data_IF_498371845988
#
_entry.id   IF_498371845988
#
_cell.length_a   1.000
_cell.length_b   1.000
_cell.length_c   1.000
_cell.angle_alpha   90.00
_cell.angle_beta   90.00
_cell.angle_gamma   90.00
#
_symmetry.space_group_name_H-M   'P 1'
#
loop_
_entity.id
_entity.type
_entity.pdbx_description
1 polymer ?
#
# COMPACT_ATOMS: atom_id res chain seq x y z
N UNK A 1 39.75 -31.25 18.63
CA UNK A 1 38.53 -31.78 18.05
C UNK A 1 37.88 -30.51 17.93
N UNK A 2 37.89 -29.94 16.98
CA UNK A 2 37.47 -28.76 16.75
C UNK A 2 36.32 -28.78 15.55
N UNK A 3 35.41 -28.13 16.62
CA UNK A 3 33.51 -28.40 15.73
C UNK A 3 33.30 -27.76 14.63
N UNK A 4 33.92 -27.42 13.73
CA UNK A 4 33.49 -26.39 11.93
C UNK A 4 32.07 -26.60 12.39
N UNK A 5 31.29 -25.90 12.88
CA UNK A 5 30.33 -25.14 12.35
C UNK A 5 29.68 -24.80 10.93
N UNK A 6 29.18 -25.65 9.85
CA UNK A 6 28.86 -25.81 8.50
C UNK A 6 27.91 -23.91 8.43
N UNK A 7 28.44 -23.51 7.79
CA UNK A 7 28.54 -22.12 7.27
C UNK A 7 27.13 -22.31 6.35
N UNK A 8 26.24 -23.54 6.14
CA UNK A 8 25.66 -23.93 4.76
C UNK A 8 24.47 -24.23 5.06
N UNK A 9 23.29 -23.49 5.62
CA UNK A 9 22.04 -23.21 5.52
C UNK A 9 21.18 -21.83 5.86
N UNK A 10 20.88 -21.73 4.29
CA UNK A 10 20.27 -21.03 4.03
C UNK A 10 19.68 -20.88 2.50
N UNK A 11 18.94 -22.02 2.75
CA UNK A 11 18.08 -21.92 1.70
C UNK A 11 16.53 -21.41 1.89
N UNK A 12 16.56 -19.98 0.72
CA UNK A 12 15.98 -19.09 0.85
C UNK A 12 14.48 -19.65 0.27
N UNK A 13 13.77 -20.35 1.18
CA UNK A 13 12.75 -20.98 0.88
C UNK A 13 11.47 -19.81 0.35
N UNK A 14 11.16 -19.42 -1.16
CA UNK A 14 10.62 -18.20 -1.28
C UNK A 14 9.45 -18.15 -0.67
N UNK A 15 9.39 -17.75 -0.05
CA UNK A 15 7.93 -16.87 0.91
C UNK A 15 7.00 -16.06 0.33
N UNK A 16 6.04 -16.20 0.10
CA UNK A 16 4.55 -14.87 -0.99
C UNK A 16 4.28 -14.31 0.91
N UNK A 17 4.51 -14.56 1.49
CA UNK A 17 3.98 -13.43 2.62
C UNK A 17 4.96 -12.64 3.30
N UNK A 18 6.09 -12.74 3.15
CA UNK A 18 7.19 -12.13 3.67
C UNK A 18 7.50 -11.25 2.47
N UNK A 19 7.50 -9.66 2.51
CA UNK A 19 7.78 -8.72 1.79
C UNK A 19 9.52 -8.48 1.48
N UNK A 20 9.82 -9.04 0.34
CA UNK A 20 11.45 -8.78 -0.20
C UNK A 20 12.01 -7.43 0.56
N UNK A 21 13.25 -7.41 0.27
CA UNK A 21 14.25 -6.15 0.86
C UNK A 21 13.41 -4.95 -0.52
N UNK A 22 13.52 -5.96 -1.77
CA UNK A 22 12.93 -4.98 -2.93
C UNK A 22 11.33 -4.40 -2.84
N UNK A 23 10.72 -4.94 -2.04
CA UNK A 23 9.31 -5.07 -1.68
C UNK A 23 9.64 -3.70 -1.20
N UNK A 24 10.37 -3.90 0.05
CA UNK A 24 10.50 -2.43 1.05
C UNK A 24 11.08 -1.46 0.79
N UNK A 25 12.32 -1.46 -0.15
CA UNK A 25 12.58 -0.34 -0.91
C UNK A 25 11.94 0.38 -1.63
N UNK A 26 10.62 -0.02 -2.38
CA UNK A 26 10.45 0.43 -3.19
C UNK A 26 8.76 0.88 -2.69
N UNK A 27 8.45 0.41 -1.32
CA UNK A 27 6.92 0.57 -0.73
C UNK A 27 7.73 2.02 -0.13
N UNK A 28 8.76 2.28 0.69
CA UNK A 28 9.68 3.32 0.86
C UNK A 28 9.73 4.55 0.03
N UNK A 29 9.69 4.41 -0.90
CA UNK A 29 10.22 5.14 -2.21
C UNK A 29 8.50 5.98 -2.58
N UNK A 30 8.06 4.82 -2.90
CA UNK A 30 6.69 5.31 -3.18
C UNK A 30 5.73 6.19 -2.20
N UNK A 31 5.81 5.70 -1.08
CA UNK A 31 5.13 6.17 0.46
C UNK A 31 6.45 7.76 0.64
N UNK A 32 7.21 8.25 0.18
CA UNK A 32 7.86 9.03 -0.04
C UNK A 32 6.97 10.39 -0.62
N UNK A 33 6.70 9.78 -2.13
CA UNK A 33 5.94 10.39 -2.98
C UNK A 33 5.09 11.02 -2.36
N UNK A 34 4.70 12.64 -3.11
CA UNK A 34 2.97 13.26 -2.92
C UNK A 34 1.53 12.64 -3.83
N UNK A 35 0.88 12.16 -3.31
CA UNK A 35 0.06 11.49 -3.95
C UNK A 35 -0.80 12.41 -5.16
N UNK A 36 -1.31 13.90 -4.88
CA UNK A 36 -1.12 14.73 -5.66
C UNK A 36 -0.99 15.42 -6.80
N UNK A 37 0.67 15.13 -6.29
CA UNK A 37 1.95 15.49 -7.31
C UNK A 37 1.59 14.62 -8.42
N UNK A 38 2.02 13.45 -8.13
CA UNK A 38 1.85 11.79 -8.64
C UNK A 38 0.65 12.38 -9.43
N UNK A 39 -0.45 12.22 -9.48
CA UNK A 39 -1.95 12.36 -9.84
C UNK A 39 -1.62 14.25 -10.85
N UNK A 40 -1.59 14.65 -10.19
CA UNK A 40 -1.81 15.58 -11.36
C UNK A 40 -0.36 15.76 -12.68
N UNK A 41 0.74 15.23 -12.08
CA UNK A 41 1.69 15.05 -13.31
C UNK A 41 1.12 13.49 -14.63
N UNK A 42 0.71 12.43 -13.79
CA UNK A 42 0.11 11.80 -14.36
C UNK A 42 -1.36 11.76 -15.51
N UNK A 43 -1.64 12.96 -15.16
CA UNK A 43 -3.58 13.05 -15.63
C UNK A 43 -2.82 14.56 -17.38
N UNK A 44 -1.92 15.26 -16.43
CA UNK A 44 -1.86 16.17 -17.87
C UNK A 44 -0.38 15.25 -18.66
N UNK A 45 0.18 14.43 -18.13
CA UNK A 45 1.29 13.83 -19.31
C UNK A 45 1.70 12.40 -18.55
N UNK A 46 1.01 11.37 -18.68
CA UNK A 46 1.27 9.84 -18.30
C UNK A 46 2.81 9.33 -18.08
N UNK A 47 3.67 9.79 -19.07
CA UNK A 47 5.04 9.46 -18.82
C UNK A 47 5.51 9.85 -17.37
N UNK A 48 5.14 11.40 -17.78
CA UNK A 48 6.01 11.77 -16.26
C UNK A 48 5.81 11.45 -15.03
N UNK A 49 4.16 11.53 -14.64
CA UNK A 49 3.76 10.70 -13.38
C UNK A 49 4.61 8.92 -13.41
N UNK A 50 5.14 8.53 -14.57
CA UNK A 50 5.42 6.97 -14.24
C UNK A 50 6.79 7.35 -13.91
N UNK A 51 7.29 8.64 -14.75
CA UNK A 51 9.30 8.51 -13.93
C UNK A 51 8.83 9.20 -12.98
N UNK A 52 8.30 9.93 -12.10
CA UNK A 52 7.83 10.61 -10.98
C UNK A 52 7.87 9.17 -10.11
N UNK A 53 6.98 8.19 -10.16
CA UNK A 53 6.96 7.36 -9.51
C UNK A 53 7.81 6.06 -9.68
N UNK A 54 8.52 6.14 -10.49
CA UNK A 54 9.92 4.83 -10.80
C UNK A 54 9.27 3.72 -11.23
N UNK A 55 8.19 4.23 -11.96
CA UNK A 55 7.14 2.90 -12.40
C UNK A 55 7.32 2.85 -14.03
N UNK A 56 8.56 3.00 -14.62
CA UNK A 56 8.57 3.09 -15.87
C UNK A 56 8.22 1.24 -16.58
N UNK A 57 8.49 0.15 -15.73
CA UNK A 57 7.63 -1.18 -16.40
C UNK A 57 6.53 -1.01 -16.39
N UNK A 58 5.84 -0.64 -15.44
CA UNK A 58 4.37 0.10 -15.95
C UNK A 58 4.32 0.30 -16.82
N UNK A 59 4.68 1.47 -17.19
CA UNK A 59 4.38 2.01 -18.76
C UNK A 59 4.01 0.64 -19.69
N UNK A 60 4.64 -0.09 -19.81
CA UNK A 60 4.55 -1.44 -21.05
C UNK A 60 3.57 -2.03 -20.51
N UNK A 61 2.80 -2.65 -19.41
CA UNK A 61 1.73 -2.80 -19.27
C UNK A 61 0.31 -2.02 -19.39
N UNK A 62 0.13 -0.51 -19.19
CA UNK A 62 -0.19 0.04 -19.51
C UNK A 62 -0.54 0.34 -21.39
N UNK A 63 0.78 0.52 -22.04
CA UNK A 63 0.57 0.80 -23.21
C UNK A 63 0.08 -0.56 -24.15
N UNK A 64 0.56 -1.63 -23.64
CA UNK A 64 -0.52 -2.82 -24.07
C UNK A 64 -1.90 -2.80 -23.68
N UNK A 65 -2.63 -2.41 -23.22
CA UNK A 65 -3.92 -2.51 -22.70
C UNK A 65 -4.50 -1.35 -23.64
N UNK A 66 -3.69 -0.18 -23.79
CA UNK A 66 -3.51 0.76 -25.00
C UNK A 66 -3.98 0.38 -25.57
N UNK A 67 -2.75 -0.52 -26.31
CA UNK A 67 -2.86 -0.64 -28.21
C UNK A 67 -4.36 -1.95 -28.26
N UNK A 68 -4.54 -2.87 -26.97
CA UNK A 68 -5.46 -3.75 -27.42
C UNK A 68 -6.88 -3.06 -27.17
N UNK A 69 -7.24 -2.15 -26.16
CA UNK A 69 -8.44 -1.06 -26.39
C UNK A 69 -8.35 -0.56 -27.50
N UNK A 70 -8.00 -0.35 -28.07
CA UNK A 70 -7.58 1.00 -29.32
C UNK A 70 -7.90 -0.38 -30.72
N UNK A 71 -7.66 -1.39 -30.45
CA UNK A 71 -7.78 -2.33 -31.33
C UNK A 71 -9.36 -2.73 -31.94
N UNK A 72 -9.62 -3.28 -30.42
CA UNK A 72 -11.11 -3.51 -30.27
C UNK A 72 -11.87 -2.54 -30.93
N UNK A 73 -11.90 -0.98 -30.54
CA UNK A 73 -12.84 -0.04 -30.52
C UNK A 73 -12.87 0.16 -32.16
N UNK A 74 -11.84 0.13 -32.89
CA UNK A 74 -11.28 0.44 -33.92
C UNK A 74 -12.14 -0.97 -35.28
N UNK A 75 -12.02 -2.31 -34.50
CA UNK A 75 -13.46 -3.10 -34.73
C UNK A 75 -14.39 -3.27 -34.95
N UNK A 76 -14.91 -2.55 -33.63
CA UNK A 76 -16.31 -1.83 -33.30
C UNK A 76 -17.01 -1.10 -33.39
N UNK A 77 -16.36 0.21 -33.70
CA UNK A 77 -16.78 1.38 -34.47
C UNK A 77 -16.88 1.43 -35.83
N UNK A 78 -18.32 1.67 -36.32
CA UNK A 78 -18.39 2.05 -37.65
C UNK A 78 -17.95 3.72 -37.85
N UNK A 79 -17.51 3.53 -39.32
CA UNK A 79 -17.09 5.45 -39.30
C UNK A 79 -17.97 6.16 -39.32
N UNK A 80 -18.62 6.84 -38.19
CA UNK A 80 -19.32 7.72 -37.94
C UNK A 80 -18.27 8.86 -37.72
N UNK A 81 -19.10 9.90 -38.17
CA UNK A 81 -18.33 11.52 -38.31
C UNK A 81 -18.44 12.33 -36.79
N UNK A 82 -19.21 11.55 -35.86
CA UNK A 82 -18.58 12.11 -34.24
C UNK A 82 -17.80 11.08 -34.08
N UNK A 83 -16.56 11.12 -34.51
CA UNK A 83 -15.31 10.22 -34.13
C UNK A 83 -14.30 10.83 -32.62
N UNK A 84 -14.69 12.12 -33.11
CA UNK A 84 -13.32 13.25 -32.10
C UNK A 84 -14.33 12.94 -30.74
N UNK A 85 -15.43 13.00 -30.83
CA UNK A 85 -16.41 12.94 -29.18
C UNK A 85 -15.65 11.87 -28.76
N UNK A 86 -16.16 10.47 -29.10
CA UNK A 86 -16.18 9.54 -28.85
C UNK A 86 -14.30 9.22 -28.25
N UNK A 87 -13.26 9.06 -28.85
CA UNK A 87 -12.05 8.97 -28.39
C UNK A 87 -11.61 10.55 -27.85
N UNK A 88 -12.54 11.38 -27.39
CA UNK A 88 -11.89 12.33 -26.53
C UNK A 88 -12.48 11.91 -25.19
N UNK A 89 -13.90 11.66 -25.08
CA UNK A 89 -14.45 10.85 -24.02
C UNK A 89 -13.40 9.65 -23.61
N UNK A 90 -12.86 8.43 -24.19
CA UNK A 90 -12.20 7.54 -24.04
C UNK A 90 -10.77 8.18 -23.54
N UNK A 91 -10.28 9.12 -24.21
CA UNK A 91 -8.90 9.25 -23.78
C UNK A 91 -9.30 10.02 -21.96
N UNK A 92 -10.54 10.82 -21.63
CA UNK A 92 -10.84 11.53 -20.42
C UNK A 92 -10.66 10.04 -19.14
N UNK A 93 -11.47 8.68 -19.70
CA UNK A 93 -11.79 7.91 -18.93
C UNK A 93 -10.50 7.32 -18.63
N UNK A 94 -9.55 6.66 -19.25
CA UNK A 94 -8.43 6.36 -19.55
C UNK A 94 -7.41 7.23 -18.73
N UNK A 95 -7.20 8.38 -19.10
CA UNK A 95 -6.35 9.11 -18.19
C UNK A 95 -6.46 9.53 -16.74
N UNK A 96 -7.90 9.18 -16.56
CA UNK A 96 -8.71 9.50 -15.14
C UNK A 96 -8.52 8.33 -14.30
N UNK A 97 -8.36 6.71 -15.05
CA UNK A 97 -8.16 5.68 -14.04
C UNK A 97 -6.39 5.35 -14.06
N UNK A 98 -5.92 5.71 -15.27
CA UNK A 98 -4.47 5.93 -14.88
C UNK A 98 -4.06 6.63 -13.67
N UNK A 99 -4.60 7.89 -13.53
CA UNK A 99 -4.56 8.70 -12.70
C UNK A 99 -4.66 8.23 -11.73
N UNK A 100 -5.75 7.89 -10.86
CA UNK A 100 -6.76 7.06 -9.55
C UNK A 100 -5.59 5.96 -9.69
N UNK A 101 -4.98 5.24 -10.31
CA UNK A 101 -3.81 4.36 -9.71
C UNK A 101 -2.50 4.46 -9.42
N UNK A 102 -2.09 5.20 -10.30
CA UNK A 102 -1.21 6.36 -9.53
C UNK A 102 -0.69 6.56 -8.00
N UNK A 103 -1.99 7.59 -7.60
CA UNK A 103 -2.35 7.81 -6.59
C UNK A 103 -2.61 7.09 -5.63
N UNK A 104 -3.61 5.96 -6.21
CA UNK A 104 -3.94 4.72 -4.86
C UNK A 104 -2.51 3.84 -4.47
N UNK A 105 -1.77 3.80 -5.30
CA UNK A 105 -0.41 3.12 -5.05
C UNK A 105 0.85 3.93 -3.81
N UNK A 106 0.44 5.20 -4.38
CA UNK A 106 1.22 6.03 -3.36
C UNK A 106 0.72 6.10 -2.13
N UNK A 107 -1.27 6.19 -2.19
CA UNK A 107 -1.74 6.20 -0.27
C UNK A 107 -1.78 4.39 -0.24
N UNK A 108 -1.93 3.89 -0.83
CA UNK A 108 -1.07 2.03 -0.27
C UNK A 108 0.19 2.04 0.19
N UNK A 109 1.13 2.37 -0.50
CA UNK A 109 2.57 2.66 0.08
C UNK A 109 2.67 3.28 1.67
N UNK A 110 1.74 4.29 1.36
CA UNK A 110 2.53 5.35 2.87
C UNK A 110 1.39 4.44 4.16
N UNK A 111 0.09 3.70 3.96
CA UNK A 111 -0.93 2.88 4.57
C UNK A 111 0.14 1.81 4.99
N UNK A 112 0.75 0.88 4.37
CA UNK A 112 1.57 -0.36 4.74
C UNK A 112 3.01 0.42 5.39
N UNK A 113 3.26 1.83 5.52
CA UNK A 113 4.43 2.10 6.40
C UNK A 113 3.90 2.55 7.83
N UNK A 114 2.52 3.13 8.16
CA UNK A 114 1.99 3.67 9.07
C UNK A 114 1.02 2.16 10.09
N UNK A 115 1.07 0.91 9.12
CA UNK A 115 0.77 -0.15 10.01
C UNK A 115 1.67 -0.86 10.74
N UNK A 116 3.06 -0.88 9.67
CA UNK A 116 4.62 -1.36 9.55
C UNK A 116 4.64 -0.38 11.28
N UNK A 117 5.00 0.57 11.21
CA UNK A 117 5.44 1.48 12.16
C UNK A 117 4.17 0.90 13.73
N UNK A 118 3.16 0.81 13.63
CA UNK A 118 2.16 0.91 14.55
C UNK A 118 2.71 -0.91 15.28
N UNK A 119 2.95 -1.94 13.98
CA UNK A 119 3.00 -3.17 14.87
C UNK A 119 4.79 -3.13 15.86
N UNK A 120 5.28 -2.50 15.18
CA UNK A 120 6.65 -1.62 15.74
C UNK A 120 6.68 -1.54 16.77
N UNK A 121 6.13 -0.04 17.27
CA UNK A 121 5.55 0.43 18.16
C UNK A 121 4.92 -0.64 19.70
N UNK A 122 4.05 -1.38 19.16
CA UNK A 122 3.23 -2.41 19.74
C UNK A 122 4.51 -3.52 20.53
N UNK A 123 4.74 -4.14 19.35
CA UNK A 123 6.22 -5.08 19.87
C UNK A 123 7.09 -4.56 20.84
N UNK A 124 7.57 -3.13 20.86
CA UNK A 124 8.46 -2.06 21.63
C UNK A 124 7.98 -2.17 22.49
N UNK A 125 6.91 -1.82 23.13
CA UNK A 125 5.95 -1.61 24.16
C UNK A 125 5.96 -3.16 25.04
N UNK A 126 5.73 -4.13 24.33
CA UNK A 126 5.15 -5.65 24.95
C UNK A 126 7.31 -6.14 25.30
N UNK A 127 8.28 -5.77 24.99
CA UNK A 127 9.58 -5.83 24.72
C UNK A 127 9.71 -5.10 25.95
N UNK A 128 9.42 -3.37 26.31
CA UNK A 128 10.00 -3.15 27.89
C UNK A 128 9.36 -3.42 28.90
N UNK A 129 7.94 -3.92 28.73
CA UNK A 129 6.83 -4.63 30.07
C UNK A 129 7.57 -5.79 30.55
N UNK A 130 9.02 -6.76 30.04
CA UNK A 130 9.06 -7.60 30.52
C UNK A 130 10.57 -6.98 30.91
N UNK A 131 11.18 -5.80 31.37
CA UNK A 131 12.20 -5.33 31.77
C UNK A 131 12.14 -4.18 32.83
N UNK A 132 10.99 -3.76 33.30
CA UNK A 132 10.16 -3.02 33.62
C UNK A 132 9.36 -3.07 35.08
N UNK A 133 9.87 -3.65 36.14
CA UNK A 133 8.70 -3.88 37.27
C UNK A 133 8.26 -2.67 37.89
N UNK A 134 7.07 -2.02 36.99
CA UNK A 134 6.89 -0.63 37.49
C UNK A 134 5.65 -0.02 36.94
N UNK A 135 4.88 -0.47 36.48
CA UNK A 135 3.45 0.20 35.14
C UNK A 135 2.31 -1.10 35.56
N UNK A 136 1.43 -0.98 36.29
CA UNK A 136 0.39 -1.75 36.38
C UNK A 136 -0.77 -0.95 34.96
N UNK A 137 -0.57 0.11 35.02
CA UNK A 137 -1.31 1.03 33.92
C UNK A 137 -1.13 0.54 32.76
N UNK A 138 0.08 0.42 32.13
CA UNK A 138 0.50 -0.41 30.63
C UNK A 138 -0.31 -1.52 30.59
N UNK A 139 -0.18 -2.58 31.91
CA UNK A 139 -1.00 -4.08 31.49
C UNK A 139 -2.24 -3.99 31.02
N UNK A 140 -3.02 -3.06 31.69
CA UNK A 140 -4.59 -2.50 31.38
C UNK A 140 -4.54 -2.45 30.32
N UNK A 141 -4.13 -0.89 29.85
CA UNK A 141 -4.50 -0.90 28.80
C UNK A 141 -3.95 -1.79 27.33
N UNK A 142 -2.87 -2.58 27.12
CA UNK A 142 -2.76 -3.53 26.79
C UNK A 142 -3.65 -4.75 26.52
N UNK A 143 -4.52 -5.26 27.28
CA UNK A 143 -5.43 -5.96 27.56
C UNK A 143 -6.57 -5.29 26.75
N UNK A 144 -6.43 -4.01 27.49
CA UNK A 144 -8.15 -3.29 26.47
C UNK A 144 -7.96 -3.53 25.17
N UNK A 145 -6.66 -2.80 24.19
CA UNK A 145 -6.68 -3.27 23.16
C UNK A 145 -6.81 -4.39 22.35
N UNK A 146 -6.27 -5.47 23.23
CA UNK A 146 -6.51 -6.77 22.82
C UNK A 146 -8.00 -7.32 22.39
N UNK A 147 -8.54 -7.03 23.69
CA UNK A 147 -9.88 -6.91 23.63
C UNK A 147 -10.57 -6.26 22.49
N UNK A 148 -10.72 -5.06 22.20
CA UNK A 148 -10.58 -4.27 21.29
C UNK A 148 -10.56 -4.70 19.82
N UNK A 149 -9.26 -5.54 19.62
CA UNK A 149 -9.02 -5.91 18.30
C UNK A 149 -9.50 -7.39 17.87
N UNK A 150 -9.89 -8.31 19.25
CA UNK A 150 -10.61 -9.48 18.93
C UNK A 150 -12.11 -9.33 18.85
N UNK A 151 -12.68 -8.24 19.57
CA UNK A 151 -13.98 -7.41 19.02
C UNK A 151 -14.20 -7.33 17.40
N UNK A 152 -13.21 -6.59 16.65
CA UNK A 152 -13.04 -6.00 15.75
C UNK A 152 -13.17 -7.40 14.65
N UNK A 153 -12.59 -8.35 14.74
CA UNK A 153 -12.23 -9.27 13.82
C UNK A 153 -13.66 -10.13 13.95
N UNK A 154 -14.38 -10.38 15.31
CA UNK A 154 -15.56 -11.15 15.06
C UNK A 154 -16.58 -10.28 14.44
N UNK A 155 -16.20 -8.54 13.92
CA UNK A 155 -17.45 -7.99 13.65
C UNK A 155 -18.36 -7.32 14.62
N UNK A 156 -18.08 -7.90 15.88
CA UNK A 156 -18.89 -6.69 16.77
C UNK A 156 -18.93 -5.55 16.99
N UNK A 157 -17.44 -4.71 16.55
CA UNK A 157 -17.87 -3.04 15.83
C UNK A 157 -17.39 -3.17 15.29
N UNK A 158 -18.15 -1.79 14.43
CA UNK A 158 -17.57 -1.29 13.45
C UNK A 158 -15.97 -0.81 13.17
N UNK A 159 -15.60 -0.41 11.87
CA UNK A 159 -13.75 0.34 11.98
C UNK A 159 -13.83 1.83 12.40
N UNK A 160 -15.06 2.49 12.65
CA UNK A 160 -14.77 3.64 13.42
C UNK A 160 -15.34 3.68 14.54
N UNK A 161 -15.59 2.32 15.12
CA UNK A 161 -15.65 2.46 16.52
C UNK A 161 -14.02 2.04 17.00
N UNK A 162 -13.83 1.20 16.30
CA UNK A 162 -12.72 0.51 16.58
C UNK A 162 -11.46 1.79 17.02
N UNK A 163 -11.33 2.41 15.29
CA UNK A 163 -10.44 3.40 15.55
C UNK A 163 -10.63 5.08 17.10
N UNK A 164 -12.13 5.15 16.85
CA UNK A 164 -11.87 5.87 18.24
C UNK A 164 -11.71 5.40 19.63
N UNK A 165 -11.80 4.24 20.05
CA UNK A 165 -11.83 3.71 21.08
C UNK A 165 -9.92 3.37 21.21
N UNK A 166 -9.61 3.13 20.15
CA UNK A 166 -7.87 2.35 20.18
C UNK A 166 -7.48 3.84 20.29
N UNK A 167 -7.80 4.88 19.87
CA UNK A 167 -7.26 6.17 19.97
C UNK A 167 -7.15 6.78 21.59
N UNK A 168 -8.38 6.49 21.61
CA UNK A 168 -8.85 7.27 23.38
C UNK A 168 -7.91 6.32 24.07
N UNK A 169 -7.62 4.97 24.01
CA UNK A 169 -6.98 3.87 24.98
C UNK A 169 -5.33 4.27 25.12
N UNK A 170 -4.98 4.64 23.65
CA UNK A 170 -3.39 5.21 23.47
C UNK A 170 -3.28 6.46 24.04
N UNK A 171 -4.63 7.74 23.95
CA UNK A 171 -4.59 9.13 24.92
C UNK A 171 -4.27 8.62 26.35
N UNK A 172 -4.95 7.66 26.79
CA UNK A 172 -4.98 7.81 28.62
C UNK A 172 -3.87 6.77 28.92
N UNK A 173 -2.79 6.40 28.26
CA UNK A 173 -1.53 5.88 28.37
C UNK A 173 -0.69 6.97 28.92
#
# INVERSE_FOLDING_TARGET
MSVQLDNNTKLNAWNPFISTQRDIARTNELAAKNPAVAGILTFIFIPAGLFYLNRGRNFFKIFGYFLAVSFILNLVTKPSEDSKGVSTFISLITAGAITTEQVMAVNKARQRLQEKSTLVFIDNLERNDNESSGFDTNKDAVKLLKELKTKYEANEISEEEFKVQKQKILTSL
#
